data_IF_993511522208
#
_entry.id   IF_993511522208
#
_cell.length_a   1.000
_cell.length_b   1.000
_cell.length_c   1.000
_cell.angle_alpha   90.00
_cell.angle_beta   90.00
_cell.angle_gamma   90.00
#
_symmetry.space_group_name_H-M   'P 1'
#
loop_
_entity.id
_entity.type
_entity.pdbx_description
1 polymer ?
#
# COMPACT_ATOMS: atom_id res chain seq x y z
N UNK A 1 14.74 22.15 12.01
CA UNK A 1 14.77 21.33 11.00
C UNK A 1 13.52 20.67 11.53
N UNK A 2 12.57 20.65 10.28
CA UNK A 2 11.38 19.65 10.98
C UNK A 2 11.94 18.35 10.58
N UNK A 3 11.82 17.31 11.21
CA UNK A 3 11.82 16.55 10.62
C UNK A 3 10.84 15.44 9.88
N UNK A 4 10.80 15.33 8.62
CA UNK A 4 10.65 15.00 7.93
C UNK A 4 9.55 13.11 7.67
N UNK A 5 8.88 13.05 7.86
CA UNK A 5 8.10 11.80 8.25
C UNK A 5 8.17 10.76 7.66
N UNK A 6 8.95 9.99 7.27
CA UNK A 6 9.75 9.56 5.94
C UNK A 6 9.16 7.95 5.88
N UNK A 7 8.59 7.61 7.28
CA UNK A 7 7.66 6.44 7.09
C UNK A 7 6.54 6.05 6.61
N UNK A 8 6.25 7.90 6.67
CA UNK A 8 4.63 8.09 5.89
C UNK A 8 4.94 8.23 4.47
N UNK A 9 5.72 8.75 4.29
CA UNK A 9 5.93 8.94 2.87
C UNK A 9 6.61 7.69 1.98
N UNK A 10 7.19 6.86 2.55
CA UNK A 10 7.65 5.29 2.36
C UNK A 10 6.13 4.86 2.05
N UNK A 11 5.40 4.37 3.03
CA UNK A 11 3.95 3.71 2.99
C UNK A 11 3.18 4.37 1.84
N UNK A 12 3.05 5.71 1.67
CA UNK A 12 2.16 6.35 0.48
C UNK A 12 2.58 6.11 -1.03
N UNK A 13 4.11 6.05 -1.34
CA UNK A 13 4.52 5.97 -2.57
C UNK A 13 4.56 4.55 -2.50
N UNK A 14 4.87 3.34 -1.46
CA UNK A 14 4.29 2.07 -1.69
C UNK A 14 2.84 1.64 -2.30
N UNK A 15 1.77 2.26 -1.31
CA UNK A 15 0.21 2.01 -1.64
C UNK A 15 -0.07 2.22 -2.57
N UNK A 16 0.60 3.71 -3.57
CA UNK A 16 0.55 3.99 -4.84
C UNK A 16 1.15 2.93 -5.63
N UNK A 17 2.47 2.81 -5.40
CA UNK A 17 2.96 1.45 -6.54
C UNK A 17 2.30 0.41 -6.70
N UNK A 18 1.73 -0.43 -5.41
CA UNK A 18 0.99 -1.66 -4.96
C UNK A 18 -0.54 -1.24 -6.01
N UNK A 19 -1.08 -0.39 -5.47
CA UNK A 19 -2.30 0.38 -6.22
C UNK A 19 -1.95 0.16 -8.06
N UNK A 20 -1.50 0.50 -8.73
CA UNK A 20 -0.90 0.89 -9.87
C UNK A 20 -0.71 -0.49 -10.74
N UNK A 21 0.05 -1.42 -10.01
CA UNK A 21 0.57 -2.49 -10.53
C UNK A 21 -0.68 -3.39 -10.65
N UNK A 22 -1.41 -3.85 -9.48
CA UNK A 22 -2.26 -4.35 -9.45
C UNK A 22 -3.70 -3.74 -10.58
N UNK A 23 -4.15 -2.66 -10.59
CA UNK A 23 -4.73 -1.85 -11.76
C UNK A 23 -4.49 -2.37 -13.23
N UNK A 24 -2.79 -2.46 -13.34
CA UNK A 24 -2.24 -2.88 -14.65
C UNK A 24 -2.36 -4.61 -14.83
N UNK A 25 -1.91 -5.55 -13.71
CA UNK A 25 -2.23 -6.39 -13.94
C UNK A 25 -3.74 -7.05 -14.11
N UNK A 26 -4.54 -6.18 -13.44
CA UNK A 26 -6.41 -6.41 -13.38
C UNK A 26 -6.82 -6.08 -14.93
N UNK A 27 -6.63 -4.70 -15.27
CA UNK A 27 -7.34 -4.40 -16.48
C UNK A 27 -6.54 -4.53 -17.90
N UNK A 28 -5.27 -4.98 -17.99
CA UNK A 28 -4.53 -4.53 -19.11
C UNK A 28 -3.52 -6.12 -19.41
N UNK A 29 -3.26 -6.84 -18.49
CA UNK A 29 -2.85 -8.33 -18.67
C UNK A 29 -3.88 -9.50 -18.01
N UNK A 30 -5.04 -8.87 -17.84
CA UNK A 30 -6.44 -9.60 -17.36
C UNK A 30 -5.50 -11.04 -16.30
N UNK A 31 -4.57 -11.00 -15.80
CA UNK A 31 -4.13 -11.64 -14.51
C UNK A 31 -5.33 -12.34 -13.26
N UNK A 32 -5.74 -13.52 -13.33
CA UNK A 32 -6.79 -13.82 -12.41
C UNK A 32 -6.24 -13.33 -10.83
N UNK A 33 -5.18 -13.58 -10.75
CA UNK A 33 -4.71 -13.35 -9.19
C UNK A 33 -4.70 -11.57 -9.01
N UNK A 34 -4.64 -10.77 -10.40
CA UNK A 34 -5.21 -9.26 -9.91
C UNK A 34 -6.68 -8.88 -9.26
N UNK A 35 -7.81 -9.75 -9.27
CA UNK A 35 -8.98 -10.03 -9.37
C UNK A 35 -9.39 -9.19 -7.65
N UNK A 36 -9.64 -8.27 -7.49
CA UNK A 36 -9.51 -7.96 -5.75
C UNK A 36 -10.94 -8.90 -5.35
N UNK A 37 -10.60 -9.57 -4.16
CA UNK A 37 -11.12 -10.26 -3.55
C UNK A 37 -11.15 -11.57 -3.87
N UNK A 38 -10.88 -11.98 -4.91
CA UNK A 38 -10.20 -13.64 -5.17
C UNK A 38 -9.33 -14.28 -4.72
N UNK A 39 -9.60 -15.65 -4.19
CA UNK A 39 -8.67 -16.06 -3.12
C UNK A 39 -7.08 -15.89 -3.44
N UNK A 40 -6.79 -16.13 -4.96
CA UNK A 40 -5.45 -16.08 -5.52
C UNK A 40 -4.94 -14.36 -5.16
N UNK A 41 -5.84 -13.37 -5.13
CA UNK A 41 -5.66 -11.89 -4.90
C UNK A 41 -5.48 -11.81 -3.24
N UNK A 42 -6.20 -12.27 -2.50
CA UNK A 42 -6.18 -12.46 -1.12
C UNK A 42 -4.39 -13.13 -0.85
N UNK A 43 -4.01 -14.02 -0.99
CA UNK A 43 -3.00 -14.71 -1.21
C UNK A 43 -1.41 -13.38 -1.59
N UNK A 44 -1.79 -13.08 -2.99
CA UNK A 44 -0.73 -12.31 -3.98
C UNK A 44 -0.50 -10.89 -3.34
N UNK A 45 -1.88 -10.08 -3.48
CA UNK A 45 -1.51 -8.86 -3.49
C UNK A 45 -2.28 -7.85 -2.62
N UNK A 46 -3.32 -8.58 -1.02
CA UNK A 46 -3.83 -8.21 -0.53
C UNK A 46 -2.53 -7.55 0.70
N UNK A 47 -1.60 -8.94 0.96
CA UNK A 47 -0.43 -8.57 2.02
C UNK A 47 0.41 -7.65 1.65
N UNK A 48 0.16 -7.12 0.41
CA UNK A 48 1.14 -5.79 0.37
C UNK A 48 0.70 -4.81 0.69
N UNK A 49 -0.95 -4.97 0.22
CA UNK A 49 -1.94 -3.64 0.86
C UNK A 49 -2.01 -3.33 2.10
N UNK A 50 -1.97 -4.03 3.02
CA UNK A 50 -1.75 -3.91 4.00
C UNK A 50 -0.24 -4.01 4.65
N UNK A 51 1.16 -4.14 4.42
CA UNK A 51 2.19 -3.42 4.74
C UNK A 51 2.08 -2.40 4.57
N UNK A 52 1.30 -1.81 3.02
CA UNK A 52 2.08 -0.21 3.02
C UNK A 52 0.54 0.61 3.55
N UNK A 53 -0.35 0.00 4.03
CA UNK A 53 -1.50 0.85 5.05
C UNK A 53 -0.53 1.13 6.25
N UNK A 54 0.16 -0.44 7.06
CA UNK A 54 0.57 -0.19 7.90
C UNK A 54 1.39 0.76 8.21
N UNK A 55 2.52 0.87 7.32
CA UNK A 55 3.35 1.92 7.46
C UNK A 55 2.84 3.60 7.48
N UNK A 56 1.61 3.98 6.41
CA UNK A 56 0.79 5.30 6.78
C UNK A 56 0.38 4.90 7.90
N UNK A 57 -0.20 4.45 8.71
CA UNK A 57 -0.98 4.06 9.96
C UNK A 57 0.28 4.42 11.07
N UNK A 58 1.56 4.28 11.16
CA UNK A 58 2.30 4.15 11.80
C UNK A 58 2.76 5.57 11.61
N UNK A 59 3.11 5.98 10.48
CA UNK A 59 3.39 7.28 10.13
C UNK A 59 2.72 8.46 10.96
N UNK A 60 1.64 8.41 10.33
CA UNK A 60 -0.05 9.12 10.80
C UNK A 60 0.43 9.34 12.30
N UNK A 61 0.44 8.27 13.07
CA UNK A 61 0.28 8.22 14.87
C UNK A 61 1.43 9.14 15.28
N UNK A 62 2.79 8.64 14.44
CA UNK A 62 4.39 9.32 14.78
C UNK A 62 4.03 10.78 14.82
N UNK A 63 3.02 11.09 13.78
CA UNK A 63 3.10 12.78 13.52
C UNK A 63 1.89 13.49 14.19
N UNK A 64 0.91 12.71 14.50
CA UNK A 64 0.27 13.06 15.90
C UNK A 64 0.42 12.65 16.85
N UNK A 65 1.47 12.01 17.68
CA UNK A 65 2.72 12.26 18.80
C UNK A 65 2.93 13.11 19.50
N UNK A 66 2.67 14.49 17.95
CA UNK A 66 3.81 15.33 18.36
C UNK A 66 3.27 16.44 18.23
N UNK A 67 1.76 16.53 18.20
CA UNK A 67 0.82 17.62 18.68
C UNK A 67 0.88 17.52 19.89
#
# INVERSE_FOLDING_TARGET
MKRKNVLLMVGLIGLMIVLLLNLLANFYLNQPAAMVFSEAWNASWLPSYIVWLVMCIIGIAIKLSKR
#
